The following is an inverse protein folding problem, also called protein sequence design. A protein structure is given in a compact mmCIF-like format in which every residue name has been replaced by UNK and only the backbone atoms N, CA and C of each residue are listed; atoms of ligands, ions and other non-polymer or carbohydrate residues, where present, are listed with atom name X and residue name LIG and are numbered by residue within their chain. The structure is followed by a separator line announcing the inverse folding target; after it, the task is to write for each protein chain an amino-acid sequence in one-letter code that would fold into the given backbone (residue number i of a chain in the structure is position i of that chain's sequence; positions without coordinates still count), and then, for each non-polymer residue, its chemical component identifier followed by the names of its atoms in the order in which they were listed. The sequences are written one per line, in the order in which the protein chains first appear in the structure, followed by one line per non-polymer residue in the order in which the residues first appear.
data_IF_531469023269
#
_entry.id   IF_531469023269
#
_cell.length_a   1.000
_cell.length_b   1.000
_cell.length_c   1.000
_cell.angle_alpha   90.00
_cell.angle_beta   90.00
_cell.angle_gamma   90.00
#
_symmetry.space_group_name_H-M   'P 1'
#
loop_
_entity.id
_entity.type
_entity.pdbx_description
1 polymer ?
#
# COMPACT_ATOMS: atom_id res chain seq x y z
N UNK A 1 -4.17 18.10 31.21
CA UNK A 1 -2.69 17.99 30.21
C UNK A 1 -2.31 16.41 31.13
N UNK A 2 -2.61 16.05 32.28
CA UNK A 2 -1.84 14.41 32.54
C UNK A 2 -2.84 13.12 32.06
N UNK A 3 -3.85 13.80 31.58
CA UNK A 3 -4.81 12.31 30.84
C UNK A 3 -4.49 11.90 29.52
N UNK A 4 -3.53 12.95 28.56
CA UNK A 4 -3.62 13.28 27.35
C UNK A 4 -1.60 12.64 27.01
N UNK A 5 -1.13 12.42 28.41
CA UNK A 5 0.25 11.51 28.51
C UNK A 5 0.19 10.11 28.81
N UNK A 6 -0.81 9.82 29.30
CA UNK A 6 -1.54 8.23 30.14
C UNK A 6 -1.76 7.30 28.38
N UNK A 7 -2.62 8.20 27.44
CA UNK A 7 -3.50 7.69 26.77
C UNK A 7 -2.11 7.35 25.32
N UNK A 8 -1.28 8.13 25.40
CA UNK A 8 0.23 7.98 24.55
C UNK A 8 0.66 7.37 24.69
N UNK A 9 0.96 6.63 25.70
CA UNK A 9 1.90 5.79 26.54
C UNK A 9 0.85 4.49 26.37
N UNK A 10 -0.48 3.93 25.98
CA UNK A 10 -1.06 3.14 25.93
C UNK A 10 -1.20 2.84 24.52
N UNK A 11 -0.89 3.72 23.89
CA UNK A 11 -1.10 3.64 22.06
C UNK A 11 -0.14 2.59 21.81
N UNK A 12 1.47 2.77 22.66
CA UNK A 12 2.60 2.14 21.61
C UNK A 12 2.62 0.81 22.21
N UNK A 13 1.96 0.30 23.27
CA UNK A 13 1.97 -1.54 23.44
C UNK A 13 0.82 -2.66 22.78
N UNK A 14 0.20 -1.93 21.65
CA UNK A 14 -0.77 -2.69 21.28
C UNK A 14 -0.63 -2.39 19.53
N UNK A 15 0.70 -2.34 18.87
CA UNK A 15 1.36 -2.66 17.71
C UNK A 15 1.53 -4.16 17.83
N UNK A 16 0.46 -4.70 17.65
CA UNK A 16 0.50 -6.05 16.68
C UNK A 16 1.53 -6.11 15.42
N UNK A 17 2.65 -6.28 15.46
CA UNK A 17 3.81 -6.00 14.94
C UNK A 17 3.33 -6.59 13.00
N UNK A 18 2.45 -5.93 12.35
CA UNK A 18 2.54 -6.39 11.38
C UNK A 18 3.49 -6.66 10.39
N UNK A 19 3.92 -7.95 9.74
CA UNK A 19 4.93 -8.22 9.57
C UNK A 19 5.30 -7.59 8.17
N UNK A 20 6.54 -7.06 7.57
CA UNK A 20 6.71 -6.53 6.41
C UNK A 20 6.17 -7.59 5.25
N UNK A 21 6.28 -7.35 3.81
CA UNK A 21 5.79 -8.28 3.10
C UNK A 21 7.52 -9.33 2.87
N UNK A 22 8.65 -9.06 3.14
CA UNK A 22 9.71 -9.74 2.83
C UNK A 22 9.93 -10.86 4.23
N UNK A 23 9.60 -10.50 5.10
CA UNK A 23 9.03 -11.41 6.35
C UNK A 23 8.12 -12.08 6.71
N UNK A 24 7.07 -11.96 5.66
CA UNK A 24 5.29 -12.28 5.86
C UNK A 24 5.74 -13.76 4.59
N UNK A 25 6.81 -13.47 3.50
CA UNK A 25 7.00 -14.40 2.52
C UNK A 25 8.60 -14.00 2.33
N UNK A 26 9.16 -15.27 2.67
CA UNK A 26 10.60 -15.35 2.37
C UNK A 26 10.54 -16.80 1.35
N UNK A 27 10.75 -16.06 -0.05
CA UNK A 27 11.03 -17.38 -0.82
C UNK A 27 12.55 -17.52 -1.33
N UNK A 28 12.69 -19.00 -1.31
CA UNK A 28 14.18 -19.42 -1.78
C UNK A 28 14.09 -20.74 -2.85
N UNK A 29 15.08 -20.84 -3.36
CA UNK A 29 15.70 -21.73 -4.32
C UNK A 29 16.30 -22.65 -4.19
N UNK A 30 16.46 -23.84 -4.30
CA UNK A 30 17.14 -24.83 -4.00
C UNK A 30 17.72 -25.46 -5.59
N UNK A 31 18.84 -26.23 -5.92
CA UNK A 31 18.96 -27.22 -6.87
C UNK A 31 19.75 -28.33 -6.60
N UNK A 32 18.79 -29.45 -6.13
CA UNK A 32 19.45 -30.56 -6.33
C UNK A 32 20.21 -31.56 -8.02
N UNK A 33 20.70 -32.74 -7.34
CA UNK A 33 21.13 -33.57 -9.00
C UNK A 33 19.92 -34.22 -9.79
N UNK A 34 18.51 -34.47 -8.90
CA UNK A 34 17.57 -34.76 -9.54
C UNK A 34 16.45 -33.83 -9.81
N UNK A 35 16.21 -32.63 -8.78
CA UNK A 35 15.37 -31.94 -8.62
C UNK A 35 15.63 -30.65 -8.17
N UNK A 36 14.62 -29.58 -8.41
CA UNK A 36 14.72 -27.72 -7.65
C UNK A 36 13.53 -28.03 -6.83
N UNK A 37 13.86 -27.30 -5.52
CA UNK A 37 12.96 -26.96 -4.92
C UNK A 37 12.84 -25.40 -4.73
N UNK A 38 11.66 -25.02 -4.74
CA UNK A 38 11.35 -23.65 -4.24
C UNK A 38 10.54 -23.60 -2.88
N UNK A 39 11.06 -22.73 -2.10
CA UNK A 39 10.62 -23.02 -0.77
C UNK A 39 9.99 -21.88 -0.07
N UNK A 40 8.86 -21.98 0.01
CA UNK A 40 7.79 -20.56 0.81
C UNK A 40 7.92 -20.71 2.33
N UNK A 41 8.98 -19.79 2.76
CA UNK A 41 8.47 -19.75 4.27
C UNK A 41 7.48 -18.80 4.53
N UNK A 42 6.74 -19.13 5.56
CA UNK A 42 5.19 -18.54 5.90
C UNK A 42 5.90 -17.56 7.28
N UNK A 43 5.87 -15.90 7.42
CA UNK A 43 5.91 -15.77 8.87
C UNK A 43 4.76 -15.77 9.68
N UNK A 44 5.09 -15.66 10.75
CA UNK A 44 3.84 -15.89 12.14
C UNK A 44 2.51 -15.46 11.21
N UNK A 45 1.64 -15.76 12.00
CA UNK A 45 0.43 -15.82 11.38
C UNK A 45 -0.06 -15.62 10.32
N UNK A 46 0.83 -15.99 9.26
CA UNK A 46 0.65 -15.67 8.09
C UNK A 46 0.05 -17.42 7.07
N UNK A 47 -1.01 -17.42 6.58
CA UNK A 47 -1.42 -18.19 5.62
C UNK A 47 -0.98 -18.02 3.88
N UNK A 48 -1.42 -19.02 3.27
CA UNK A 48 -1.74 -19.14 1.42
C UNK A 48 -2.79 -19.31 1.60
N UNK A 49 -3.51 -19.22 0.24
CA UNK A 49 -4.65 -19.85 -0.40
C UNK A 49 -4.34 -21.00 -1.20
N UNK A 50 -4.63 -21.40 -1.43
CA UNK A 50 -4.22 -22.65 -2.24
C UNK A 50 -4.43 -22.68 -3.58
N UNK A 51 -6.15 -22.07 -3.97
CA UNK A 51 -6.44 -21.78 -4.43
C UNK A 51 -5.22 -20.88 -6.03
N UNK A 52 -4.89 -19.90 -5.29
CA UNK A 52 -3.87 -18.50 -5.91
C UNK A 52 -2.84 -19.11 -5.84
N UNK A 53 -2.49 -20.04 -5.45
CA UNK A 53 -0.56 -20.76 -5.51
C UNK A 53 -0.53 -21.51 -7.29
N UNK A 54 0.25 -20.79 -7.92
CA UNK A 54 -0.07 -20.80 -9.16
C UNK A 54 1.92 -21.15 -9.54
N UNK A 55 2.41 -22.37 -10.57
CA UNK A 55 3.20 -22.67 -10.76
C UNK A 55 3.54 -22.42 -11.95
N UNK A 56 4.29 -21.43 -13.14
CA UNK A 56 4.25 -21.77 -14.67
C UNK A 56 5.69 -22.06 -15.01
N UNK A 57 6.14 -22.90 -16.12
CA UNK A 57 7.30 -22.85 -17.08
C UNK A 57 6.60 -22.57 -18.30
N UNK A 58 7.76 -21.58 -18.52
CA UNK A 58 7.46 -21.09 -19.85
C UNK A 58 6.04 -20.49 -19.84
N UNK A 59 5.48 -19.65 -19.05
CA UNK A 59 4.07 -19.48 -19.75
C UNK A 59 2.57 -21.39 -19.75
N UNK A 60 2.91 -21.84 -19.40
CA UNK A 60 2.02 -23.32 -19.39
C UNK A 60 2.03 -23.70 -17.39
N UNK A 61 0.72 -23.54 -17.04
CA UNK A 61 0.53 -23.82 -15.60
C UNK A 61 1.08 -25.81 -15.81
N UNK A 62 2.28 -25.76 -14.27
CA UNK A 62 2.29 -27.18 -14.14
C UNK A 62 1.58 -27.11 -12.75
N UNK A 63 1.00 -26.40 -12.14
CA UNK A 63 0.19 -25.96 -10.44
C UNK A 63 -0.05 -27.69 -10.27
N UNK A 64 -0.75 -28.32 -11.07
CA UNK A 64 -1.76 -29.75 -10.70
C UNK A 64 -0.68 -30.67 -10.71
N UNK A 65 0.80 -30.80 -11.51
CA UNK A 65 1.36 -31.85 -12.08
C UNK A 65 2.40 -32.02 -10.77
N UNK A 66 2.24 -31.06 -9.47
CA UNK A 66 3.26 -30.81 -8.35
C UNK A 66 2.52 -31.54 -7.19
N UNK A 67 3.62 -32.05 -6.02
CA UNK A 67 2.56 -32.87 -4.77
C UNK A 67 2.76 -31.43 -4.19
N UNK A 68 1.58 -30.90 -3.79
CA UNK A 68 1.52 -30.03 -2.88
C UNK A 68 0.78 -30.98 -1.53
N UNK A 69 1.40 -30.36 -0.51
CA UNK A 69 1.21 -30.57 0.93
C UNK A 69 -0.38 -30.86 1.31
N UNK A 70 -0.81 -31.46 2.21
CA UNK A 70 -2.01 -31.08 2.79
C UNK A 70 -2.61 -29.86 3.11
N UNK A 71 -3.37 -29.50 2.59
CA UNK A 71 -4.72 -27.86 3.16
C UNK A 71 -5.01 -27.71 4.23
N UNK A 72 -4.98 -26.99 5.13
CA UNK A 72 -6.37 -27.22 5.82
C UNK A 72 -7.61 -26.21 5.35
N UNK A 73 -8.69 -26.31 5.65
CA UNK A 73 -9.70 -25.25 5.52
C UNK A 73 -9.94 -24.61 6.23
N UNK A 74 -10.50 -23.24 5.54
CA UNK A 74 -10.96 -22.01 6.81
C UNK A 74 -11.80 -21.44 5.77
N UNK A 75 -13.11 -21.44 6.69
CA UNK A 75 -14.68 -21.20 6.29
C UNK A 75 -14.61 -21.81 4.59
N UNK A 76 -15.00 -21.23 3.78
CA UNK A 76 -15.16 -21.91 2.13
C UNK A 76 -13.68 -22.16 1.68
N UNK A 77 -12.67 -21.90 1.74
CA UNK A 77 -11.39 -21.76 1.39
C UNK A 77 -9.92 -22.31 1.59
N UNK A 78 -9.38 -23.40 1.27
CA UNK A 78 -8.44 -24.26 1.30
C UNK A 78 -7.28 -23.31 1.31
N UNK A 79 -6.14 -23.51 2.68
CA UNK A 79 -5.05 -22.71 2.94
C UNK A 79 -4.11 -23.67 3.74
N UNK A 80 -2.81 -23.10 3.40
CA UNK A 80 -1.82 -23.52 4.14
C UNK A 80 -0.80 -22.89 4.95
N UNK A 81 -0.72 -23.21 5.86
CA UNK A 81 -0.07 -22.58 7.14
C UNK A 81 1.07 -22.85 7.65
N UNK A 82 1.67 -23.99 6.87
CA UNK A 82 3.12 -24.30 6.85
C UNK A 82 4.12 -23.93 6.05
N UNK A 83 5.26 -24.03 5.96
CA UNK A 83 6.18 -23.96 4.97
C UNK A 83 5.54 -24.66 4.01
N UNK A 84 5.97 -24.27 2.68
CA UNK A 84 5.50 -24.80 1.54
C UNK A 84 6.95 -25.24 0.93
N UNK A 85 7.32 -26.71 0.42
CA UNK A 85 8.17 -27.14 -0.36
C UNK A 85 7.86 -27.55 -2.08
N UNK A 86 7.84 -26.45 -2.53
CA UNK A 86 7.43 -27.11 -4.31
C UNK A 86 8.80 -27.69 -4.56
N UNK A 87 8.78 -28.97 -5.04
CA UNK A 87 9.55 -30.42 -5.79
C UNK A 87 9.39 -30.24 -6.92
N UNK A 88 9.81 -29.62 -7.99
CA UNK A 88 9.91 -30.30 -9.04
C UNK A 88 11.03 -31.06 -9.42
N UNK A 89 10.63 -32.38 -9.66
CA UNK A 89 11.82 -33.70 -10.49
C UNK A 89 12.21 -33.03 -12.21
N UNK A 90 13.45 -33.62 -12.20
CA UNK A 90 13.96 -33.36 -13.35
C UNK A 90 13.19 -33.98 -14.42
N UNK A 91 12.36 -34.70 -14.42
CA UNK A 91 11.34 -35.23 -15.58
C UNK A 91 10.19 -34.62 -15.79
N UNK A 92 10.04 -33.55 -14.94
CA UNK A 92 8.75 -32.95 -15.36
C UNK A 92 9.53 -31.43 -15.78
N UNK A 93 10.68 -30.89 -15.76
CA UNK A 93 11.32 -29.94 -16.17
C UNK A 93 11.82 -30.35 -17.93
N UNK A 94 12.20 -31.40 -18.51
CA UNK A 94 12.78 -32.20 -19.33
C UNK A 94 11.87 -31.97 -20.30
N UNK A 95 10.33 -32.30 -19.57
CA UNK A 95 8.61 -31.99 -21.00
C UNK A 95 8.77 -30.72 -20.62
N UNK A 96 8.77 -29.89 -20.22
CA UNK A 96 8.31 -28.36 -20.08
C UNK A 96 9.30 -26.97 -20.95
N UNK A 97 10.52 -28.02 -20.06
CA UNK A 97 11.81 -26.74 -19.80
C UNK A 97 12.25 -27.22 -21.32
N UNK A 98 12.20 -26.96 -22.65
CA UNK A 98 12.97 -27.63 -23.78
C UNK A 98 13.78 -26.73 -24.27
N UNK A 99 14.11 -25.81 -24.08
CA UNK A 99 14.76 -24.21 -24.45
C UNK A 99 16.29 -24.28 -23.62
N UNK A 100 17.35 -23.58 -23.78
CA UNK A 100 18.71 -23.41 -23.08
C UNK A 100 17.94 -22.51 -21.70
N UNK A 101 17.53 -21.74 -22.21
CA UNK A 101 16.91 -20.67 -21.12
C UNK A 101 15.33 -20.66 -21.00
N UNK A 102 14.88 -21.65 -19.62
CA UNK A 102 13.04 -21.63 -19.63
C UNK A 102 12.94 -20.60 -18.10
N UNK A 103 12.08 -19.66 -18.00
CA UNK A 103 11.48 -19.49 -17.45
C UNK A 103 10.40 -19.47 -16.17
N UNK A 104 11.11 -20.04 -15.09
CA UNK A 104 9.49 -20.25 -13.40
C UNK A 104 8.93 -18.94 -13.13
N UNK A 105 7.60 -19.08 -13.22
CA UNK A 105 6.97 -18.21 -12.47
C UNK A 105 6.07 -18.47 -11.58
N UNK A 106 6.60 -18.11 -10.37
CA UNK A 106 5.56 -18.99 -9.25
C UNK A 106 4.74 -17.70 -8.62
N UNK A 107 3.69 -17.94 -8.39
CA UNK A 107 2.05 -17.07 -8.65
C UNK A 107 1.74 -17.30 -6.60
N UNK A 108 1.65 -16.35 -5.82
CA UNK A 108 0.61 -16.48 -4.61
C UNK A 108 0.17 -15.28 -3.97
N UNK A 109 -1.09 -15.62 -3.28
CA UNK A 109 -1.57 -14.67 -2.22
C UNK A 109 -1.54 -15.62 -1.09
N UNK A 110 -1.47 -14.19 -0.08
CA UNK A 110 -1.72 -14.74 1.51
C UNK A 110 -2.00 -13.48 1.99
N UNK A 111 -2.20 -14.12 3.05
CA UNK A 111 -3.19 -12.88 4.64
C UNK A 111 -2.44 -13.49 5.69
N UNK A 112 -2.92 -12.72 6.62
CA UNK A 112 -2.58 -12.50 8.16
C UNK A 112 -3.55 -12.83 8.61
N UNK A 113 -3.81 -14.11 9.51
CA UNK A 113 -4.83 -14.41 10.73
C UNK A 113 -4.99 -13.01 11.29
N UNK A 114 -4.41 -11.69 11.22
CA UNK A 114 -4.93 -10.39 12.15
C UNK A 114 -5.78 -9.25 11.11
N UNK A 115 -6.38 -10.19 10.08
CA UNK A 115 -7.31 -9.36 8.79
C UNK A 115 -6.47 -8.71 7.65
N UNK A 116 -5.54 -8.88 7.57
CA UNK A 116 -4.73 -8.13 6.35
C UNK A 116 -4.04 -9.13 5.25
N UNK A 117 -4.83 -8.65 3.99
CA UNK A 117 -4.70 -9.38 3.11
C UNK A 117 -3.56 -8.74 2.37
N UNK A 118 -2.56 -9.75 1.90
CA UNK A 118 -1.48 -8.83 0.88
C UNK A 118 -1.71 -9.03 -0.33
N UNK A 119 -1.40 -8.65 -1.15
CA UNK A 119 -1.35 -7.96 -2.81
C UNK A 119 -0.84 -9.51 -3.29
N UNK A 120 -0.83 -9.78 -4.99
CA UNK A 120 -0.65 -11.24 -5.35
C UNK A 120 0.81 -11.21 -5.31
N UNK A 121 1.51 -12.10 -5.32
CA UNK A 121 3.56 -12.24 -5.06
C UNK A 121 3.51 -13.16 -6.43
N UNK A 122 3.92 -12.25 -7.25
CA UNK A 122 4.63 -12.82 -8.35
C UNK A 122 6.37 -12.79 -8.35
N UNK A 123 6.90 -14.39 -8.39
CA UNK A 123 8.47 -14.54 -8.75
C UNK A 123 8.91 -15.19 -9.28
N UNK A 124 9.58 -14.74 -10.58
CA UNK A 124 10.70 -15.37 -11.36
C UNK A 124 12.15 -15.90 -11.08
N UNK A 125 12.06 -17.24 -12.12
CA UNK A 125 13.52 -18.07 -11.48
C UNK A 125 13.99 -18.26 -12.86
N UNK A 126 15.24 -18.04 -13.62
CA UNK A 126 15.56 -18.84 -14.68
C UNK A 126 16.62 -20.35 -14.33
N UNK A 127 15.88 -21.01 -15.40
CA UNK A 127 16.38 -22.40 -15.56
C UNK A 127 17.54 -22.31 -16.43
N UNK A 128 18.42 -22.92 -16.24
CA UNK A 128 19.44 -22.69 -16.43
C UNK A 128 19.95 -24.87 -17.02
N UNK A 129 19.43 -25.40 -17.95
CA UNK A 129 20.46 -26.72 -18.41
C UNK A 129 21.41 -26.51 -18.59
N UNK A 130 22.29 -27.65 -18.01
CA UNK A 130 23.66 -28.35 -18.27
C UNK A 130 23.46 -29.45 -18.54
N UNK A 131 23.60 -29.96 -19.34
CA UNK A 131 23.95 -31.85 -19.71
C UNK A 131 23.43 -33.03 -19.29
N UNK A 132 22.95 -32.91 -17.66
CA UNK A 132 22.71 -33.89 -17.22
C UNK A 132 22.02 -33.30 -15.54
N UNK A 133 22.17 -31.64 -15.75
CA UNK A 133 21.48 -31.22 -14.07
C UNK A 133 20.93 -29.76 -14.61
N UNK A 134 19.99 -29.63 -13.75
CA UNK A 134 18.91 -28.49 -13.97
C UNK A 134 19.30 -27.29 -12.80
N UNK A 135 19.72 -25.97 -12.91
CA UNK A 135 20.07 -25.09 -12.44
C UNK A 135 18.97 -23.73 -11.90
N UNK A 136 18.91 -23.65 -10.87
CA UNK A 136 17.93 -22.56 -10.93
C UNK A 136 18.38 -21.21 -10.13
N UNK A 137 18.38 -19.99 -10.60
CA UNK A 137 18.93 -19.00 -10.41
C UNK A 137 17.99 -18.61 -8.93
N UNK A 138 18.58 -17.34 -8.39
CA UNK A 138 17.70 -16.27 -7.21
C UNK A 138 16.48 -15.96 -7.85
N UNK A 139 16.06 -15.96 -6.32
CA UNK A 139 14.43 -15.39 -6.93
C UNK A 139 14.31 -14.22 -6.92
N UNK A 140 13.80 -13.62 -8.01
CA UNK A 140 13.82 -12.26 -8.60
C UNK A 140 12.04 -11.82 -9.06
N UNK A 141 11.86 -10.58 -8.48
CA UNK A 141 10.16 -9.94 -8.50
C UNK A 141 10.20 -9.45 -10.42
N UNK A 142 11.19 -8.61 -10.85
CA UNK A 142 11.15 -8.59 -11.92
C UNK A 142 11.47 -9.01 -13.22
N UNK A 143 10.71 -9.66 -14.00
CA UNK A 143 11.29 -10.39 -15.02
C UNK A 143 12.11 -9.29 -16.25
N UNK A 144 13.54 -9.97 -15.87
CA UNK A 144 14.31 -9.48 -17.17
C UNK A 144 13.82 -9.69 -18.42
N UNK A 145 13.19 -9.22 -18.66
CA UNK A 145 12.47 -8.95 -20.42
C UNK A 145 12.48 -7.85 -21.25
N UNK A 146 12.61 -7.38 -22.02
CA UNK A 146 12.67 -6.23 -22.90
C UNK A 146 11.64 -6.24 -23.63
N UNK A 147 10.56 -6.07 -22.89
CA UNK A 147 9.48 -6.03 -23.69
C UNK A 147 8.04 -5.04 -22.72
N UNK A 148 7.50 -4.39 -22.56
CA UNK A 148 6.68 -3.41 -21.95
C UNK A 148 5.47 -4.77 -22.12
N UNK A 149 4.86 -5.02 -20.76
CA UNK A 149 3.19 -5.81 -21.08
C UNK A 149 2.78 -5.68 -19.17
N UNK A 150 1.93 -4.62 -19.65
CA UNK A 150 1.44 -4.23 -18.15
C UNK A 150 0.40 -5.39 -17.74
N UNK A 151 0.67 -6.00 -16.51
CA UNK A 151 -0.27 -6.28 -15.48
C UNK A 151 0.00 -4.70 -14.28
N UNK A 152 -1.56 -3.90 -14.84
CA UNK A 152 -1.58 -2.42 -13.98
C UNK A 152 -1.93 -2.70 -13.07
N UNK A 153 -1.15 -2.57 -11.40
CA UNK A 153 -1.94 -1.82 -10.47
C UNK A 153 -2.72 -0.67 -10.18
N UNK A 154 -3.90 -0.02 -9.66
CA UNK A 154 -4.62 1.42 -10.22
C UNK A 154 -3.46 2.44 -10.12
N UNK A 155 -2.15 2.35 -8.63
CA UNK A 155 -1.39 2.89 -8.13
C UNK A 155 -0.09 3.07 -10.38
N UNK A 156 -0.10 1.85 -10.08
CA UNK A 156 1.16 2.12 -11.11
C UNK A 156 0.42 2.84 -12.88
N UNK A 157 -0.93 2.51 -12.88
CA UNK A 157 -1.86 3.25 -13.99
C UNK A 157 -1.37 4.78 -13.54
N UNK A 158 -1.54 5.20 -12.40
CA UNK A 158 -1.04 6.67 -12.14
C UNK A 158 0.38 7.07 -12.36
N UNK A 159 1.23 6.39 -12.18
CA UNK A 159 2.58 7.00 -12.66
C UNK A 159 2.88 6.24 -13.87
N UNK A 160 2.49 5.77 -15.00
CA UNK A 160 2.77 5.27 -16.10
C UNK A 160 1.46 6.37 -16.76
N UNK A 161 0.61 7.42 -16.71
CA UNK A 161 0.10 8.24 -17.05
C UNK A 161 0.98 9.65 -16.71
N UNK A 162 1.63 9.99 -15.61
CA UNK A 162 2.26 10.79 -15.31
C UNK A 162 3.73 10.60 -15.69
N UNK A 163 3.97 9.54 -16.49
CA UNK A 163 5.40 9.29 -17.28
C UNK A 163 5.09 9.65 -19.09
N UNK A 164 3.84 9.10 -19.29
CA UNK A 164 3.28 9.21 -20.66
C UNK A 164 3.05 10.38 -21.02
N UNK A 165 1.92 11.01 -20.61
CA UNK A 165 1.17 12.12 -20.96
C UNK A 165 1.84 13.44 -21.09
N UNK A 166 0.85 14.79 -21.79
CA UNK A 166 1.47 15.90 -22.02
C UNK A 166 1.45 16.39 -20.68
N UNK A 167 2.65 17.43 -20.00
CA UNK A 167 3.00 18.24 -18.70
C UNK A 167 1.16 19.02 -18.43
N UNK A 168 1.04 19.18 -19.81
CA UNK A 168 -0.23 20.21 -19.39
C UNK A 168 -1.89 19.91 -19.27
N UNK A 169 -2.09 18.48 -19.68
CA UNK A 169 -3.05 17.98 -18.98
C UNK A 169 -3.03 17.17 -17.82
N UNK A 170 -2.20 16.89 -17.30
CA UNK A 170 -1.64 16.42 -16.27
C UNK A 170 -2.01 17.85 -15.19
N UNK A 171 -1.16 18.78 -15.44
CA UNK A 171 -1.53 20.18 -14.69
C UNK A 171 -3.01 20.14 -14.43
N UNK A 172 -3.63 20.31 -15.78
CA UNK A 172 -5.38 20.52 -15.88
C UNK A 172 -5.99 19.28 -14.47
N UNK A 173 -5.38 18.17 -15.02
CA UNK A 173 -6.49 17.44 -13.94
C UNK A 173 -6.01 17.02 -12.71
N UNK A 174 -4.81 17.51 -11.98
CA UNK A 174 -4.36 17.35 -10.41
C UNK A 174 -5.47 19.05 -10.66
N UNK A 175 -5.52 20.46 -11.39
CA UNK A 175 -6.15 21.37 -10.25
C UNK A 175 -7.59 21.07 -10.50
N UNK A 176 -8.07 20.46 -11.56
CA UNK A 176 -9.40 19.69 -11.43
C UNK A 176 -10.02 18.69 -10.20
N UNK A 177 -8.83 18.10 -9.79
CA UNK A 177 -8.81 17.39 -8.19
C UNK A 177 -8.83 18.00 -7.57
N UNK A 178 -8.24 18.87 -7.06
CA UNK A 178 -7.99 20.33 -6.19
C UNK A 178 -9.06 20.99 -5.96
N UNK A 179 -9.99 21.43 -7.09
CA UNK A 179 -11.24 21.76 -6.55
C UNK A 179 -12.36 20.87 -6.52
N UNK A 180 -11.96 20.02 -6.78
CA UNK A 180 -13.11 19.12 -6.97
C UNK A 180 -13.40 18.49 -4.94
N UNK A 181 -11.96 18.20 -4.47
CA UNK A 181 -11.76 18.51 -2.86
C UNK A 181 -12.03 19.18 -2.01
N UNK A 182 -12.14 20.30 -3.32
CA UNK A 182 -12.51 21.84 -1.99
C UNK A 182 -13.79 21.64 -1.68
N UNK A 183 -14.71 21.20 -2.58
CA UNK A 183 -16.34 20.82 -2.88
C UNK A 183 -16.63 20.22 -1.32
N UNK A 184 -16.09 19.14 -0.99
CA UNK A 184 -15.80 18.42 0.11
C UNK A 184 -16.62 18.83 1.41
N UNK A 185 -17.59 18.18 1.87
CA UNK A 185 -19.03 18.91 2.90
C UNK A 185 -17.81 19.69 3.96
N UNK A 186 -16.81 18.59 4.25
CA UNK A 186 -15.43 19.40 5.69
C UNK A 186 -15.24 20.69 5.57
N UNK A 187 -15.07 21.31 4.11
CA UNK A 187 -14.37 22.87 3.77
C UNK A 187 -15.50 23.92 4.09
N UNK A 188 -16.69 23.82 3.47
CA UNK A 188 -17.76 24.44 4.03
C UNK A 188 -18.34 24.85 5.06
N UNK A 189 -17.81 24.70 6.27
CA UNK A 189 -18.09 25.27 7.56
C UNK A 189 -16.84 26.03 7.94
N UNK A 190 -15.80 25.86 7.54
CA UNK A 190 -14.52 26.96 7.70
C UNK A 190 -14.89 28.20 6.61
N UNK A 191 -15.28 28.32 5.44
CA UNK A 191 -15.36 29.56 4.88
C UNK A 191 -16.60 30.23 5.58
N UNK A 192 -17.15 30.16 6.54
CA UNK A 192 -18.09 31.08 7.58
C UNK A 192 -16.85 31.74 8.50
N UNK A 193 -15.98 30.98 9.08
CA UNK A 193 -14.49 31.05 10.13
C UNK A 193 -14.28 32.60 9.76
N UNK A 194 -13.38 32.04 8.54
CA UNK A 194 -12.19 33.07 7.89
C UNK A 194 -13.04 33.84 7.81
N UNK A 195 -14.23 34.35 6.99
CA UNK A 195 -14.95 35.52 6.92
C UNK A 195 -15.54 36.20 8.38
N UNK A 196 -16.21 35.74 8.81
CA UNK A 196 -16.13 36.80 10.26
C UNK A 196 -15.15 36.78 10.97
N UNK A 197 -13.49 36.07 10.85
CA UNK A 197 -12.49 36.56 11.63
C UNK A 197 -11.78 37.88 10.42
N UNK A 198 -12.07 37.81 8.90
CA UNK A 198 -11.62 38.48 8.17
C UNK A 198 -12.22 39.99 8.83
N UNK A 199 -13.90 39.95 8.47
CA UNK A 199 -14.56 40.98 8.64
C UNK A 199 -14.73 41.26 9.82
N UNK A 200 -14.02 40.85 11.28
CA UNK A 200 -14.43 41.69 12.69
C UNK A 200 -12.76 42.35 12.79
N UNK A 201 -12.15 42.30 11.73
CA UNK A 201 -10.76 42.74 11.70
C UNK A 201 -10.82 43.65 11.02
N UNK A 202 -11.72 44.44 10.61
CA UNK A 202 -12.22 45.51 9.88
C UNK A 202 -12.39 46.93 10.65
N UNK A 203 -11.82 46.92 11.41
CA UNK A 203 -12.53 48.85 12.27
C UNK A 203 -10.89 49.97 11.89
N UNK A 204 -9.88 49.20 11.09
CA UNK A 204 -9.18 50.37 10.54
C UNK A 204 -8.97 50.90 9.45
N UNK A 205 -9.23 51.63 8.84
CA UNK A 205 -9.07 52.28 7.48
C UNK A 205 -7.92 51.31 6.19
N UNK A 206 -8.77 50.63 5.48
CA UNK A 206 -8.28 49.69 4.27
C UNK A 206 -7.48 50.53 3.02
N UNK A 207 -5.85 50.56 3.27
CA UNK A 207 -5.59 50.12 1.74
C UNK A 207 -5.79 48.93 0.65
N UNK A 208 -6.43 48.89 0.00
CA UNK A 208 -6.61 47.40 -0.99
C UNK A 208 -5.40 47.09 -1.34
N UNK A 209 -4.47 47.39 -0.77
CA UNK A 209 -3.04 46.42 -0.66
C UNK A 209 -2.82 45.54 0.12
N UNK A 210 -2.96 46.24 1.03
CA UNK A 210 -3.41 45.15 3.05
C UNK A 210 -4.26 43.78 2.67
N UNK A 211 -5.35 43.88 2.10
CA UNK A 211 -6.50 42.75 1.92
C UNK A 211 -5.48 41.52 0.90
N UNK A 212 -5.00 42.12 -0.19
CA UNK A 212 -4.51 41.75 -1.26
C UNK A 212 -3.36 40.69 -0.62
N UNK A 213 -2.33 41.32 -0.05
CA UNK A 213 -1.14 41.08 0.64
C UNK A 213 -2.04 39.59 1.35
N UNK A 214 -2.52 39.73 2.44
CA UNK A 214 -2.93 38.84 3.28
C UNK A 214 -3.53 37.81 2.61
N UNK A 215 -4.32 37.86 1.37
CA UNK A 215 -5.03 37.06 0.79
C UNK A 215 -3.80 35.79 0.40
N UNK A 216 -3.14 36.77 -0.26
CA UNK A 216 -1.64 35.74 -1.15
C UNK A 216 -0.57 35.17 -0.09
N UNK A 217 -0.46 36.09 1.24
CA UNK A 217 0.03 35.17 2.32
C UNK A 217 -0.56 33.82 2.81
N UNK A 218 -1.91 33.99 3.19
CA UNK A 218 -2.75 33.20 3.38
C UNK A 218 -2.49 31.66 2.71
N UNK A 219 -2.62 32.27 1.56
CA UNK A 219 -3.12 31.02 0.21
C UNK A 219 -1.80 30.21 0.09
N UNK A 220 -0.36 31.00 -0.10
CA UNK A 220 1.00 31.01 0.05
C UNK A 220 1.25 29.59 1.06
N UNK A 221 1.00 30.38 2.55
CA UNK A 221 1.26 28.99 3.55
C UNK A 221 -0.03 27.84 3.45
N UNK A 222 -0.91 28.18 2.71
CA UNK A 222 -1.92 27.20 2.93
C UNK A 222 -1.60 25.54 1.79
N UNK A 223 -0.42 26.17 0.96
CA UNK A 223 -0.36 25.57 -0.26
C UNK A 223 0.87 24.63 -0.09
N UNK A 224 1.89 25.17 1.05
CA UNK A 224 2.85 25.21 1.37
C UNK A 224 2.60 23.77 2.26
N UNK A 225 1.61 23.74 3.27
CA UNK A 225 1.37 22.96 4.32
C UNK A 225 1.09 21.84 3.83
N UNK A 226 0.01 22.21 3.01
CA UNK A 226 -0.45 20.87 2.20
C UNK A 226 0.63 20.05 1.29
N UNK A 227 1.22 20.82 0.74
CA UNK A 227 2.46 20.37 -0.27
C UNK A 227 3.70 19.64 0.30
N UNK A 228 3.95 19.91 2.11
CA UNK A 228 4.84 19.41 2.99
C UNK A 228 3.89 17.60 3.18
N UNK A 229 2.45 17.89 3.69
CA UNK A 229 1.99 16.86 3.88
C UNK A 229 1.88 15.90 3.15
N UNK A 230 1.81 16.11 1.78
CA UNK A 230 2.06 15.48 0.48
C UNK A 230 3.01 14.78 0.29
N UNK A 231 4.36 15.40 0.73
CA UNK A 231 5.45 15.08 0.64
C UNK A 231 5.49 13.44 1.74
N UNK A 232 5.53 14.13 3.00
CA UNK A 232 5.70 12.92 4.18
C UNK A 232 4.49 11.82 4.03
N UNK A 233 3.07 11.77 3.20
CA UNK A 233 2.61 10.90 2.67
C UNK A 233 3.40 9.64 1.25
N UNK A 234 3.67 10.58 0.71
CA UNK A 234 4.27 9.90 -0.43
C UNK A 234 5.65 8.99 0.35
N UNK A 235 6.01 9.59 1.24
CA UNK A 235 7.39 9.09 1.65
C UNK A 235 7.06 8.14 2.89
N UNK A 236 5.79 7.83 3.19
CA UNK A 236 5.24 6.74 4.53
C UNK A 236 4.96 5.69 3.33
N UNK A 237 4.57 5.80 2.05
CA UNK A 237 4.14 4.75 1.15
C UNK A 237 2.83 3.34 1.71
N UNK A 238 2.13 3.44 0.76
CA UNK A 238 0.99 2.70 0.66
C UNK A 238 0.04 1.98 1.64
N UNK A 239 -0.02 2.68 2.89
CA UNK A 239 0.06 1.68 3.64
C UNK A 239 -0.76 2.75 5.10
N UNK A 240 -0.67 3.94 4.71
CA UNK A 240 -1.38 5.03 5.36
C UNK A 240 -2.97 4.81 5.20
N UNK A 241 -3.69 4.08 3.91
CA UNK A 241 -4.87 4.28 3.96
C UNK A 241 -5.26 2.98 5.08
N UNK A 242 -4.26 2.28 5.10
CA UNK A 242 -4.57 0.74 5.94
C UNK A 242 -4.16 1.12 7.51
N UNK A 243 -3.69 1.92 8.12
CA UNK A 243 -3.02 2.42 9.39
C UNK A 243 -4.21 3.74 9.60
N UNK A 244 -5.00 4.34 8.83
CA UNK A 244 -6.35 5.08 8.80
C UNK A 244 -7.58 4.24 8.71
N UNK A 245 -7.74 3.20 8.16
CA UNK A 245 -9.08 2.41 8.57
C UNK A 245 -9.03 1.41 10.03
N UNK A 246 -7.83 1.55 10.35
CA UNK A 246 -8.08 0.87 11.43
C UNK A 246 -8.90 1.48 13.01
N UNK A 247 -9.63 0.82 13.66
CA UNK A 247 -10.85 1.24 13.96
C UNK A 247 -10.70 2.23 15.31
N UNK A 248 -9.33 2.01 15.50
CA UNK A 248 -8.99 2.86 17.04
C UNK A 248 -8.55 4.28 16.59
N UNK A 249 -8.01 4.41 15.13
CA UNK A 249 -7.46 5.64 14.88
C UNK A 249 -8.77 6.64 14.13
N UNK A 250 -9.95 5.45 13.74
CA UNK A 250 -11.12 6.30 13.10
C UNK A 250 -11.67 6.97 14.70
N UNK A 251 -11.94 6.09 15.76
CA UNK A 251 -12.57 6.18 17.00
C UNK A 251 -11.72 7.89 17.37
N UNK A 252 -10.32 7.73 17.49
CA UNK A 252 -9.11 8.92 17.93
C UNK A 252 -10.00 10.17 17.19
N UNK A 253 -9.85 10.01 15.60
CA UNK A 253 -10.61 11.08 15.02
C UNK A 253 -11.87 11.46 15.20
N UNK A 254 -12.99 10.80 15.23
CA UNK A 254 -14.52 10.86 15.56
C UNK A 254 -14.07 12.05 17.05
N UNK A 255 -13.33 11.71 17.79
CA UNK A 255 -13.47 12.47 19.32
C UNK A 255 -13.03 13.72 19.35
N UNK A 256 -12.06 13.62 18.43
CA UNK A 256 -11.67 14.95 17.75
C UNK A 256 -12.30 15.81 17.38
N UNK A 257 -13.03 15.59 16.59
CA UNK A 257 -14.42 15.95 15.60
C UNK A 257 -15.51 16.50 16.69
N UNK A 258 -15.70 15.86 17.95
CA UNK A 258 -16.44 15.45 18.54
C UNK A 258 -16.29 17.41 19.86
N UNK A 259 -14.93 17.24 20.00
CA UNK A 259 -14.04 18.02 20.69
C UNK A 259 -14.05 19.24 20.57
N UNK A 260 -14.19 19.37 18.71
CA UNK A 260 -14.78 20.85 17.97
C UNK A 260 -15.62 21.05 17.82
N UNK A 261 -16.79 20.27 17.93
CA UNK A 261 -17.86 20.38 17.64
C UNK A 261 -18.69 21.19 18.80
N UNK A 262 -18.17 20.47 20.04
CA UNK A 262 -18.12 21.42 21.17
C UNK A 262 -17.84 22.51 21.34
N UNK A 263 -16.80 22.61 20.88
CA UNK A 263 -16.03 24.02 20.93
C UNK A 263 -17.06 25.28 20.23
N UNK A 264 -17.62 24.76 18.66
CA UNK A 264 -18.32 25.13 18.02
C UNK A 264 -19.71 25.68 18.79
N UNK A 265 -20.25 25.03 19.31
CA UNK A 265 -21.64 24.99 20.11
C UNK A 265 -21.62 25.66 21.50
N UNK A 266 -20.38 26.59 21.75
CA UNK A 266 -19.72 27.77 22.15
C UNK A 266 -19.77 26.99 23.95
N UNK A 267 -19.71 25.95 24.13
CA UNK A 267 -19.27 25.15 25.84
C UNK A 267 -17.89 25.73 26.36
N UNK A 268 -17.05 26.07 25.14
CA UNK A 268 -16.06 27.20 25.16
C UNK A 268 -16.41 28.62 25.18
N UNK A 269 -17.39 29.52 26.15
CA UNK A 269 -16.77 31.19 25.69
C UNK A 269 -15.56 31.32 25.86
N UNK A 270 -14.64 31.23 25.06
CA UNK A 270 -13.66 32.32 24.60
C UNK A 270 -13.99 33.75 24.48
N UNK A 271 -14.96 34.33 25.72
CA UNK A 271 -14.51 35.19 25.52
C UNK A 271 -13.16 36.11 25.27
N UNK A 272 -12.63 36.78 24.05
CA UNK A 272 -11.37 37.23 24.26
C UNK A 272 -11.80 38.47 25.17
N UNK A 273 -11.57 38.86 25.96
CA UNK A 273 -11.08 40.39 26.65
C UNK A 273 -10.80 41.41 26.16
N UNK A 274 -11.89 42.36 25.76
CA UNK A 274 -11.05 43.53 25.08
C UNK A 274 -10.33 44.06 25.33
#
# INVERSE_FOLDING_TARGET
MRIFGIILLSFCLCFASILSLKEAFNVKSNSYNNSISIDIELGKDIYLYSNKLKLYINEKDISSLINLPQSSTRGNENVYYQKLNLALPNLLLEHFAKNTTNLIKLEFQGCSEQGLCYNPQTWYFDLISKKDAFEISKPYKTQKTDKKTKIESEESSIANFLATDNFFWILLSFFGYGLLLSLTPCILPMIPILSSLIVAKSNAKFSKKYSFFLSFIYVFFMSLAYAIAGVIASFLGASIQGILQKPIILILFALIFIAFAFAMFGAFRFELPL
#
